data_IF_856637938379
#
_entry.id   IF_856637938379
#
_cell.length_a   1.000
_cell.length_b   1.000
_cell.length_c   1.000
_cell.angle_alpha   90.00
_cell.angle_beta   90.00
_cell.angle_gamma   90.00
#
_symmetry.space_group_name_H-M   'P 1'
#
loop_
_entity.id
_entity.type
_entity.pdbx_description
1 polymer ?
#
# COMPACT_ATOMS: atom_id res chain seq x y z
N UNK A 1 -7.40 0.73 -13.02
CA UNK A 1 -5.58 0.35 -12.41
C UNK A 1 -5.58 -0.38 -11.42
N UNK A 2 -4.45 -1.63 -11.46
CA UNK A 2 -4.26 -2.18 -10.21
C UNK A 2 -2.94 -1.62 -9.02
N UNK A 3 -3.29 -1.85 -8.09
CA UNK A 3 -2.17 -1.09 -7.22
C UNK A 3 -1.30 -1.91 -5.99
N UNK A 4 -0.24 -1.70 -5.77
CA UNK A 4 0.66 -2.55 -4.67
C UNK A 4 0.39 -1.35 -3.62
N UNK A 5 -0.29 -1.87 -3.12
CA UNK A 5 -0.59 -1.02 -1.24
C UNK A 5 0.07 -1.34 -0.09
N UNK A 6 1.41 -0.85 0.29
CA UNK A 6 2.35 -1.23 0.81
C UNK A 6 2.05 -0.22 2.21
N UNK A 7 1.98 -1.42 3.37
CA UNK A 7 1.54 -1.13 4.64
C UNK A 7 3.21 -1.69 5.86
N UNK A 8 3.82 -0.68 6.28
CA UNK A 8 4.53 -1.01 7.36
C UNK A 8 3.64 -0.90 8.40
N UNK A 9 3.77 -2.21 9.61
CA UNK A 9 3.08 -2.26 10.77
C UNK A 9 3.63 -1.43 11.27
N UNK A 10 2.58 -0.90 12.49
CA UNK A 10 3.35 -0.29 13.56
C UNK A 10 3.66 -1.04 14.60
N UNK A 11 4.45 -1.10 15.56
CA UNK A 11 5.06 -1.46 16.53
C UNK A 11 3.66 -1.75 17.66
N UNK A 12 3.79 -2.66 18.88
CA UNK A 12 2.82 -2.91 19.83
C UNK A 12 2.34 -1.19 20.66
N UNK A 13 3.64 -0.92 20.87
CA UNK A 13 4.11 0.43 21.65
C UNK A 13 3.33 1.38 20.52
N UNK A 14 3.10 1.52 19.39
CA UNK A 14 2.70 2.40 18.48
C UNK A 14 1.02 2.14 18.28
N UNK A 15 0.94 0.86 18.93
CA UNK A 15 -1.07 0.72 18.24
C UNK A 15 -0.90 -0.66 18.72
N UNK A 16 -1.66 -0.77 19.99
CA UNK A 16 -1.70 -1.84 20.89
C UNK A 16 -2.30 -2.83 19.71
N UNK A 17 -3.58 -2.47 19.09
CA UNK A 17 -4.73 -3.43 18.28
C UNK A 17 -4.13 -4.72 17.59
N UNK A 18 -2.82 -4.24 17.51
CA UNK A 18 -2.08 -5.20 16.89
C UNK A 18 -1.46 -6.76 17.26
N UNK A 19 -1.90 -6.93 18.60
CA UNK A 19 -1.69 -7.75 19.73
C UNK A 19 -2.60 -8.16 20.28
N UNK A 20 -4.03 -7.92 19.93
CA UNK A 20 -5.39 -8.01 20.27
C UNK A 20 -5.43 -9.45 19.49
N UNK A 21 -6.08 -10.22 20.18
CA UNK A 21 -6.44 -11.59 20.03
C UNK A 21 -7.31 -12.09 18.62
N UNK A 22 -8.08 -10.82 18.08
CA UNK A 22 -8.64 -11.05 16.74
C UNK A 22 -8.27 -9.99 15.61
N UNK A 23 -7.01 -9.88 16.11
CA UNK A 23 -6.49 -8.21 14.79
C UNK A 23 -6.39 -9.23 13.69
N UNK A 24 -6.20 -10.29 13.44
CA UNK A 24 -6.28 -10.87 12.03
C UNK A 24 -7.49 -11.14 11.56
N UNK A 25 -8.72 -11.19 11.87
CA UNK A 25 -10.07 -11.24 11.59
C UNK A 25 -10.24 -9.79 11.58
N UNK A 26 -9.97 -8.70 12.18
CA UNK A 26 -9.88 -7.40 11.78
C UNK A 26 -9.02 -7.25 10.41
N UNK A 27 -8.31 -7.59 10.60
CA UNK A 27 -7.03 -7.59 9.02
C UNK A 27 -8.17 -8.02 7.75
N UNK A 28 -8.56 -9.15 8.45
CA UNK A 28 -9.53 -10.01 7.18
C UNK A 28 -11.04 -9.21 6.22
N UNK A 29 -11.68 -8.61 7.34
CA UNK A 29 -12.62 -7.65 7.24
C UNK A 29 -12.10 -6.25 6.60
N UNK A 30 -11.13 -5.50 6.78
CA UNK A 30 -10.38 -4.51 6.26
C UNK A 30 -9.98 -4.88 4.87
N UNK A 31 -9.41 -6.16 4.29
CA UNK A 31 -9.22 -6.66 3.30
C UNK A 31 -10.63 -6.86 2.61
N UNK A 32 -11.34 -7.42 2.71
CA UNK A 32 -12.62 -7.33 2.27
C UNK A 32 -13.61 -6.36 1.64
N UNK A 33 -13.66 -5.15 2.89
CA UNK A 33 -13.98 -4.11 2.71
C UNK A 33 -13.33 -3.02 1.71
N UNK A 34 -12.05 -2.83 1.93
CA UNK A 34 -11.38 -2.10 0.51
C UNK A 34 -11.11 -2.86 -0.61
N UNK A 35 -11.44 -3.86 -0.92
CA UNK A 35 -11.57 -5.25 -2.32
C UNK A 35 -10.48 -5.72 -2.67
N UNK A 36 -9.75 -5.75 -1.57
CA UNK A 36 -8.23 -6.25 -2.02
C UNK A 36 -8.24 -7.66 -2.51
N UNK A 37 -7.51 -8.12 -3.64
CA UNK A 37 -7.39 -9.37 -4.10
C UNK A 37 -6.81 -10.34 -3.67
N UNK A 38 -5.74 -9.91 -3.42
CA UNK A 38 -4.75 -10.64 -2.38
C UNK A 38 -3.93 -9.53 -1.76
N UNK A 39 -2.93 -10.38 -0.71
CA UNK A 39 -2.50 -10.13 0.61
C UNK A 39 -1.17 -10.78 0.66
N UNK A 40 0.18 -10.06 1.02
CA UNK A 40 0.88 -10.70 1.18
C UNK A 40 1.80 -10.13 2.19
N UNK A 41 2.49 -10.70 3.28
CA UNK A 41 3.43 -10.09 4.65
C UNK A 41 4.85 -10.77 4.28
N UNK A 42 5.76 -9.90 4.93
CA UNK A 42 7.37 -9.83 4.99
C UNK A 42 7.56 -9.60 6.55
N UNK A 43 8.37 -10.27 6.81
CA UNK A 43 9.20 -9.58 7.96
C UNK A 43 10.81 -9.08 7.61
N UNK A 44 10.71 -7.31 7.16
CA UNK A 44 11.83 -6.89 7.12
C UNK A 44 12.23 -6.31 7.82
N UNK A 45 13.53 -5.88 8.36
CA UNK A 45 14.19 -5.72 9.58
C UNK A 45 13.19 -5.83 10.93
N UNK A 46 13.13 -6.81 11.30
CA UNK A 46 12.10 -6.79 12.30
C UNK A 46 10.96 -6.24 12.52
N UNK A 47 10.39 -5.85 11.33
CA UNK A 47 8.97 -5.23 11.29
C UNK A 47 8.33 -6.50 10.27
N UNK A 48 6.93 -6.20 10.47
CA UNK A 48 5.89 -6.65 9.30
C UNK A 48 5.27 -5.98 8.59
N UNK A 49 5.55 -6.14 7.17
CA UNK A 49 5.32 -4.90 6.05
C UNK A 49 3.90 -5.80 5.16
N UNK A 50 2.84 -5.52 5.36
CA UNK A 50 1.62 -6.26 4.34
C UNK A 50 2.12 -5.14 2.81
N UNK A 51 1.96 -6.00 1.74
CA UNK A 51 1.26 -5.66 0.71
C UNK A 51 0.41 -6.40 0.38
N UNK A 52 -0.21 -5.49 -0.56
CA UNK A 52 -2.22 -5.35 -0.64
C UNK A 52 -2.49 -5.16 -2.08
N UNK A 53 -2.71 -6.18 -2.74
CA UNK A 53 -2.98 -5.59 -4.11
C UNK A 53 -4.59 -5.56 -4.48
N UNK A 54 -4.90 -4.85 -4.65
CA UNK A 54 -6.19 -3.85 -4.92
C UNK A 54 -6.07 -3.00 -6.80
N UNK A 55 -7.33 -3.83 -7.17
CA UNK A 55 -8.23 -2.99 -8.49
C UNK A 55 -8.51 -1.84 -8.04
N UNK A 56 -8.37 -0.56 -8.32
CA UNK A 56 -8.97 0.45 -8.35
C UNK A 56 -9.16 1.20 -9.35
N UNK A 57 -10.72 1.00 -9.17
CA UNK A 57 -11.11 1.83 -10.82
C UNK A 57 -11.48 3.53 -10.70
N UNK A 58 -11.59 4.03 -9.44
CA UNK A 58 -11.44 5.57 -9.29
C UNK A 58 -10.92 5.74 -8.46
N UNK A 59 -9.83 6.61 -8.86
CA UNK A 59 -8.84 7.38 -8.07
C UNK A 59 -9.48 8.45 -7.02
N UNK A 60 -10.63 8.08 -7.07
CA UNK A 60 -11.23 8.98 -5.85
C UNK A 60 -11.25 7.98 -4.12
N UNK A 61 -11.03 6.78 -4.80
CA UNK A 61 -11.27 5.42 -3.57
C UNK A 61 -10.01 5.59 -3.16
N UNK A 62 -8.35 6.21 -3.28
CA UNK A 62 -6.67 6.03 -2.86
C UNK A 62 -6.87 6.73 -1.25
N UNK A 63 -7.50 8.36 -1.33
CA UNK A 63 -7.53 8.51 0.07
C UNK A 63 -8.73 7.80 0.95
N UNK A 64 -9.97 7.46 0.79
CA UNK A 64 -10.72 6.51 1.03
C UNK A 64 -10.36 5.20 2.09
N UNK A 65 -9.46 4.63 1.15
CA UNK A 65 -8.84 3.17 1.24
C UNK A 65 -7.54 3.65 2.58
N UNK A 66 -6.91 4.62 2.54
CA UNK A 66 -6.22 4.52 3.10
C UNK A 66 -6.40 5.52 4.09
N UNK A 67 -7.61 6.22 4.55
CA UNK A 67 -8.18 7.00 5.84
C UNK A 67 -8.39 5.33 6.36
N UNK A 68 -8.89 4.51 5.82
CA UNK A 68 -9.57 3.28 6.83
C UNK A 68 -7.94 2.78 7.27
N UNK A 69 -6.94 2.15 6.41
CA UNK A 69 -5.73 1.59 7.21
C UNK A 69 -5.21 2.69 8.21
N UNK A 70 -5.26 3.91 7.76
CA UNK A 70 -5.08 5.14 8.97
C UNK A 70 -5.56 5.28 10.52
N UNK A 71 -6.51 4.62 9.98
CA UNK A 71 -7.50 4.98 11.33
C UNK A 71 -7.96 3.57 12.27
N UNK A 72 -6.96 2.66 11.21
CA UNK A 72 -6.81 1.46 12.79
C UNK A 72 -5.39 1.13 12.47
N UNK A 73 -4.53 1.29 11.51
CA UNK A 73 -3.40 0.94 12.22
C UNK A 73 -2.28 2.16 12.45
N UNK A 74 -2.83 3.34 12.34
CA UNK A 74 -2.05 4.93 12.50
C UNK A 74 -0.75 4.68 12.16
N UNK A 75 -0.66 4.15 10.37
CA UNK A 75 0.43 4.20 9.44
C UNK A 75 -0.47 4.63 8.14
N UNK A 76 0.25 5.36 7.36
CA UNK A 76 -0.32 5.87 5.81
C UNK A 76 0.48 4.68 5.34
N UNK A 77 -0.18 3.86 4.40
CA UNK A 77 -0.24 3.17 3.47
C UNK A 77 0.30 4.23 2.34
N UNK A 78 1.58 3.15 1.47
CA UNK A 78 1.86 3.83 -0.06
C UNK A 78 1.12 3.12 -1.27
N UNK A 79 0.76 3.54 -2.02
CA UNK A 79 0.40 3.19 -2.89
C UNK A 79 0.97 2.98 -4.18
N UNK A 80 1.45 1.80 -4.91
CA UNK A 80 2.28 1.98 -5.66
C UNK A 80 1.77 1.23 -7.26
N UNK A 81 1.27 2.15 -8.24
CA UNK A 81 0.39 1.38 -9.14
C UNK A 81 1.33 0.22 -9.74
N UNK A 82 0.54 -0.87 -10.21
CA UNK A 82 1.22 -1.89 -11.06
C UNK A 82 1.12 -1.63 -12.40
N UNK A 83 2.44 -1.75 -13.05
CA UNK A 83 2.18 -1.36 -14.68
C UNK A 83 2.58 -2.63 -15.63
N UNK A 84 2.03 -3.14 -16.64
CA UNK A 84 2.19 -4.83 -17.42
C UNK A 84 3.52 -3.75 -18.31
N UNK A 85 4.37 -4.54 -18.89
CA UNK A 85 5.52 -4.37 -19.32
C UNK A 85 5.34 -3.36 -20.31
N UNK A 86 4.17 -3.31 -21.32
CA UNK A 86 3.96 -2.79 -22.72
C UNK A 86 3.35 -1.22 -21.57
N UNK A 87 2.69 -1.10 -20.41
CA UNK A 87 1.85 -0.03 -19.65
C UNK A 87 2.97 0.63 -19.38
N UNK A 88 4.27 0.22 -19.09
CA UNK A 88 5.87 0.46 -18.88
C UNK A 88 6.49 1.42 -20.42
N UNK A 89 6.23 0.62 -21.22
CA UNK A 89 6.80 1.20 -22.23
C UNK A 89 6.19 2.26 -22.56
N UNK A 90 4.80 2.45 -22.35
CA UNK A 90 3.99 3.68 -22.84
C UNK A 90 4.13 5.04 -22.45
N UNK A 91 4.41 4.64 -20.95
CA UNK A 91 4.73 5.58 -20.06
C UNK A 91 5.96 6.22 -19.76
N UNK A 92 6.83 5.45 -20.58
CA UNK A 92 8.86 5.73 -20.48
C UNK A 92 9.01 7.26 -20.65
N UNK A 93 8.71 8.13 -21.21
CA UNK A 93 8.94 9.30 -21.46
C UNK A 93 8.40 9.93 -20.36
N UNK A 94 7.77 9.49 -19.96
CA UNK A 94 7.28 10.16 -18.30
C UNK A 94 8.03 10.33 -17.21
N UNK A 95 8.56 8.82 -17.48
CA UNK A 95 9.34 8.25 -16.57
C UNK A 95 10.91 8.70 -16.59
N UNK A 96 11.45 8.90 -18.07
CA UNK A 96 12.68 9.55 -18.27
C UNK A 96 12.52 11.31 -17.67
N UNK A 97 11.77 11.50 -18.02
CA UNK A 97 10.98 13.00 -17.91
C UNK A 97 11.69 13.37 -16.34
N UNK A 98 10.75 12.17 -15.43
CA UNK A 98 10.99 12.48 -13.93
C UNK A 98 12.64 12.22 -13.84
N UNK A 99 13.43 11.32 -14.39
CA UNK A 99 14.59 10.97 -13.60
C UNK A 99 15.82 12.07 -14.22
N UNK A 100 15.26 13.00 -14.98
CA UNK A 100 15.97 14.33 -15.62
C UNK A 100 15.83 15.62 -14.62
N UNK A 101 14.69 15.33 -13.67
CA UNK A 101 14.15 16.70 -12.80
C UNK A 101 15.48 16.51 -11.62
N UNK A 102 15.43 17.53 -10.90
CA UNK A 102 17.03 18.18 -10.45
C UNK A 102 16.74 17.18 -9.29
N UNK A 103 16.64 15.76 -8.52
CA UNK A 103 16.99 15.35 -8.32
C UNK A 103 18.35 14.59 -8.93
N UNK A 104 18.55 14.57 -9.84
CA UNK A 104 19.74 14.27 -11.02
C UNK A 104 21.21 15.09 -10.39
N UNK A 105 20.56 16.88 -9.88
CA UNK A 105 21.85 17.41 -9.22
C UNK A 105 22.00 16.87 -8.10
N UNK A 106 21.66 16.21 -7.32
CA UNK A 106 22.16 15.60 -6.30
C UNK A 106 23.29 14.34 -6.22
#
# INVERSE_FOLDING_TARGET
MRFLVKVEMPTVQENPVIAEKDFDKQMEALLVKIGAEKAYYRAIAGKRVDYIIINIGDIRRIPEIGDAIYQWLKVKPEFLPEMAPDEVAKSKPDILGATKLPHKKL
#
